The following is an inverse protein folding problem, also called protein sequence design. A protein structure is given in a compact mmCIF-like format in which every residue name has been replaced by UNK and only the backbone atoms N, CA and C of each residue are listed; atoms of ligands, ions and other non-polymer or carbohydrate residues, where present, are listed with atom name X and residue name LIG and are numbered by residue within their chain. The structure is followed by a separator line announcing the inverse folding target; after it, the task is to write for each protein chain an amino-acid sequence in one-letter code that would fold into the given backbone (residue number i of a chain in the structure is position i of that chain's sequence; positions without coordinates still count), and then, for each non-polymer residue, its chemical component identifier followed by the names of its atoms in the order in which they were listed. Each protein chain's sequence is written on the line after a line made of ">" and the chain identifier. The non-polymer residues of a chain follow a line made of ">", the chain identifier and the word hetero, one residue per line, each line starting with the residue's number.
data_IF_134652260596
#
_entry.id   IF_134652260596
#
_cell.length_a   1.000
_cell.length_b   1.000
_cell.length_c   1.000
_cell.angle_alpha   90.00
_cell.angle_beta   90.00
_cell.angle_gamma   90.00
#
_symmetry.space_group_name_H-M   'P 1'
#
loop_
_entity.id
_entity.type
_entity.pdbx_description
1 polymer ?
#
# COMPACT_ATOMS: atom_id res chain seq x y z
N UNK A 1 -0.51 10.34 5.15
CA UNK A 1 -0.23 9.75 3.46
C UNK A 1 0.94 8.49 3.76
N UNK A 2 1.95 8.47 4.46
CA UNK A 2 2.82 7.45 4.04
C UNK A 2 2.40 5.88 5.44
N UNK A 3 1.93 6.41 6.32
CA UNK A 3 1.62 4.96 6.88
C UNK A 3 0.58 4.48 6.31
N UNK A 4 -0.45 5.02 5.16
CA UNK A 4 -1.22 4.21 4.52
C UNK A 4 -0.70 3.65 3.65
N UNK A 5 0.38 3.98 2.83
CA UNK A 5 1.31 3.54 1.94
C UNK A 5 2.04 2.11 2.11
N UNK A 6 2.77 2.51 3.47
CA UNK A 6 3.31 1.39 4.34
C UNK A 6 2.58 0.10 4.78
N UNK A 7 1.29 0.22 5.09
CA UNK A 7 -0.06 -0.24 5.50
C UNK A 7 -0.39 -1.13 4.23
N UNK A 8 -0.62 -0.34 3.06
CA UNK A 8 -1.74 -1.18 1.66
C UNK A 8 -0.15 -1.75 1.43
N UNK A 9 1.07 -1.29 1.00
CA UNK A 9 2.32 -1.89 0.28
C UNK A 9 2.62 -3.33 1.59
N UNK A 10 2.48 -3.06 2.75
CA UNK A 10 2.71 -4.62 3.85
C UNK A 10 1.72 -5.79 3.16
N UNK A 11 0.31 -5.38 3.15
CA UNK A 11 -0.77 -6.28 3.14
C UNK A 11 -0.72 -6.98 1.30
N UNK A 12 -0.11 -5.88 0.31
CA UNK A 12 0.27 -6.17 -0.91
C UNK A 12 1.10 -7.26 -1.01
N UNK A 13 0.67 -8.70 -0.93
CA UNK A 13 1.46 -10.06 -0.72
C UNK A 13 2.08 -9.80 -2.14
N UNK A 14 2.45 -9.03 -3.12
CA UNK A 14 3.40 -8.98 -4.06
C UNK A 14 5.02 -9.12 -3.89
N UNK A 15 4.87 -7.76 -2.79
CA UNK A 15 5.74 -7.80 -1.77
C UNK A 15 6.71 -8.61 -0.76
N UNK A 16 5.60 -8.91 -0.05
CA UNK A 16 6.22 -10.36 0.91
C UNK A 16 7.00 -11.40 0.62
N UNK A 17 6.07 -11.97 0.23
CA UNK A 17 6.49 -13.43 -0.37
C UNK A 17 7.62 -13.86 -1.31
N UNK A 18 7.35 -13.18 -2.48
CA UNK A 18 8.05 -13.58 -3.53
C UNK A 18 10.05 -12.90 -3.23
N UNK A 19 10.10 -12.18 -2.63
CA UNK A 19 11.29 -11.46 -2.12
C UNK A 19 11.92 -12.52 -0.78
N UNK A 20 11.27 -13.33 -0.16
CA UNK A 20 11.45 -14.30 0.85
C UNK A 20 12.09 -15.61 -0.03
N UNK A 21 11.12 -15.55 -1.08
CA UNK A 21 11.40 -16.98 -2.03
C UNK A 21 12.59 -16.70 -2.98
N UNK A 22 12.61 -15.62 -3.41
CA UNK A 22 13.85 -15.36 -4.03
C UNK A 22 15.43 -15.27 -3.13
N UNK A 23 15.48 -15.00 -2.05
CA UNK A 23 16.03 -15.23 -0.71
C UNK A 23 16.52 -16.69 -0.45
N UNK A 24 15.40 -17.35 -0.55
CA UNK A 24 15.44 -18.68 0.05
C UNK A 24 16.25 -19.66 -1.36
N UNK A 25 15.71 -19.21 -2.04
CA UNK A 25 16.28 -20.04 -3.89
C UNK A 25 17.74 -19.65 -4.25
N UNK A 26 18.47 -18.46 -3.61
CA UNK A 26 19.66 -18.10 -3.31
C UNK A 26 20.24 -19.14 -2.28
N UNK A 27 20.08 -19.30 -1.28
CA UNK A 27 20.32 -19.93 -0.22
C UNK A 27 20.82 -21.25 -0.42
N UNK A 28 19.31 -22.18 -0.95
CA UNK A 28 19.25 -23.20 -1.61
C UNK A 28 20.39 -23.45 -2.58
N UNK A 29 20.45 -22.22 -3.54
CA UNK A 29 21.93 -22.50 -4.60
C UNK A 29 22.97 -22.56 -3.82
N UNK A 30 23.24 -21.91 -2.81
CA UNK A 30 25.05 -22.04 -1.98
C UNK A 30 25.37 -23.10 -1.47
N UNK A 31 24.28 -24.16 -1.44
CA UNK A 31 24.69 -25.21 -0.29
C UNK A 31 25.44 -26.33 -0.92
N UNK A 32 25.43 -26.46 -2.06
CA UNK A 32 26.07 -27.18 -3.32
C UNK A 32 26.85 -26.85 -3.36
N UNK A 33 27.56 -25.86 -3.49
CA UNK A 33 28.46 -24.91 -3.59
C UNK A 33 29.73 -24.73 -2.67
N UNK A 34 28.96 -25.43 -1.18
CA UNK A 34 30.04 -25.32 0.32
C UNK A 34 30.46 -27.31 0.26
N UNK A 35 29.63 -28.37 -0.12
CA UNK A 35 29.54 -29.41 -0.12
C UNK A 35 30.95 -29.51 -1.29
N UNK A 36 30.32 -29.27 -2.65
CA UNK A 36 31.37 -29.50 -3.56
C UNK A 36 33.03 -28.59 -2.93
N UNK A 37 33.78 -29.21 -2.48
CA UNK A 37 35.31 -29.56 -1.97
C UNK A 37 36.01 -28.62 -2.81
N UNK A 38 35.75 -26.95 -3.10
CA UNK A 38 36.32 -25.75 -3.59
C UNK A 38 36.57 -25.78 -5.48
N UNK A 39 35.93 -26.12 -5.88
CA UNK A 39 36.02 -26.20 -7.33
C UNK A 39 34.14 -25.49 -7.20
N UNK A 40 34.13 -24.28 -7.12
CA UNK A 40 33.29 -23.58 -7.28
C UNK A 40 33.36 -23.10 -9.43
N UNK A 41 32.30 -24.09 -9.84
CA UNK A 41 32.18 -23.75 -11.22
C UNK A 41 30.86 -22.61 -11.08
N UNK A 42 31.33 -21.46 -11.02
CA UNK A 42 29.71 -20.64 -11.17
C UNK A 42 28.93 -20.87 -12.01
N UNK A 43 28.00 -21.85 -11.93
CA UNK A 43 26.99 -21.86 -13.17
C UNK A 43 26.06 -20.44 -13.61
N UNK A 44 26.36 -20.45 -14.99
CA UNK A 44 25.41 -18.52 -14.97
C UNK A 44 24.25 -18.42 -14.64
N UNK A 45 23.74 -19.62 -14.08
CA UNK A 45 22.10 -19.42 -13.14
C UNK A 45 22.17 -18.58 -11.65
N UNK A 46 23.58 -18.97 -11.52
CA UNK A 46 23.28 -18.43 -9.98
C UNK A 46 23.66 -17.20 -9.93
N UNK A 47 24.50 -16.07 -10.84
CA UNK A 47 24.23 -14.48 -11.62
C UNK A 47 22.83 -14.40 -11.59
N UNK A 48 22.41 -15.38 -12.85
CA UNK A 48 20.45 -14.46 -12.76
C UNK A 48 20.30 -14.43 -11.60
N UNK A 49 19.89 -15.50 -10.84
CA UNK A 49 19.07 -15.64 -9.70
C UNK A 49 19.68 -14.73 -8.31
N UNK A 50 20.96 -14.27 -8.56
CA UNK A 50 21.48 -13.23 -7.67
C UNK A 50 21.03 -11.65 -8.46
N UNK A 51 21.36 -11.81 -9.41
CA UNK A 51 20.53 -10.68 -10.19
C UNK A 51 19.10 -9.98 -9.93
N UNK A 52 18.48 -11.24 -9.83
CA UNK A 52 16.79 -11.29 -10.11
C UNK A 52 16.34 -10.76 -8.13
N UNK A 53 17.23 -11.25 -7.43
CA UNK A 53 16.94 -11.06 -6.21
C UNK A 53 17.27 -9.64 -6.11
N UNK A 54 18.47 -8.75 -6.33
CA UNK A 54 19.00 -7.71 -6.35
C UNK A 54 17.64 -6.64 -6.72
N UNK A 55 17.20 -6.90 -7.80
CA UNK A 55 16.11 -6.39 -8.50
C UNK A 55 14.83 -6.22 -7.79
N UNK A 56 14.81 -7.17 -7.03
CA UNK A 56 13.32 -7.44 -6.48
C UNK A 56 13.58 -6.41 -5.35
N UNK A 57 14.66 -6.57 -4.57
CA UNK A 57 15.29 -5.71 -3.14
C UNK A 57 15.41 -4.25 -3.64
N UNK A 58 16.10 -4.15 -5.04
CA UNK A 58 15.76 -2.85 -5.15
C UNK A 58 15.01 -2.39 -5.61
N UNK A 59 13.38 -2.67 -6.20
CA UNK A 59 12.22 -2.69 -6.23
C UNK A 59 11.38 -2.22 -5.18
N UNK A 60 11.50 -2.95 -4.28
CA UNK A 60 11.20 -3.00 -2.28
C UNK A 60 11.42 -1.53 -2.18
N UNK A 61 12.88 -1.77 -1.68
CA UNK A 61 13.71 -0.24 -1.17
C UNK A 61 12.73 1.18 -2.39
N UNK A 62 12.79 1.22 -3.38
CA UNK A 62 12.62 1.79 -4.43
C UNK A 62 10.83 2.21 -4.55
N UNK A 63 10.37 1.37 -3.81
CA UNK A 63 8.60 1.70 -4.39
C UNK A 63 8.37 2.88 -3.34
N UNK A 64 8.98 2.58 -1.92
CA UNK A 64 8.12 4.37 -1.47
C UNK A 64 8.77 5.43 -1.59
N UNK A 65 9.74 5.41 -2.55
CA UNK A 65 10.39 6.74 -3.01
C UNK A 65 9.92 7.09 -4.53
N UNK A 66 9.56 6.28 -5.29
CA UNK A 66 8.55 6.06 -6.62
C UNK A 66 7.59 6.87 -5.88
N UNK A 67 6.75 6.23 -5.19
CA UNK A 67 5.10 6.74 -4.65
C UNK A 67 5.28 7.84 -4.09
N UNK A 68 6.37 8.35 -3.11
CA UNK A 68 6.52 10.02 -2.39
C UNK A 68 6.60 11.13 -4.02
N UNK A 69 7.55 10.22 -4.31
CA UNK A 69 7.84 10.97 -5.80
C UNK A 69 6.73 11.41 -6.90
N UNK A 70 6.07 10.51 -6.73
CA UNK A 70 4.45 10.66 -7.67
C UNK A 70 3.54 11.61 -7.03
N UNK A 71 3.23 11.72 -5.91
CA UNK A 71 2.70 12.40 -4.61
C UNK A 71 3.32 14.07 -4.93
N UNK A 72 4.90 14.09 -4.54
CA UNK A 72 5.12 15.61 -4.95
C UNK A 72 4.60 15.95 -6.27
N UNK A 73 5.06 15.02 -7.71
CA UNK A 73 4.24 15.37 -8.45
C UNK A 73 3.34 15.88 -8.96
N UNK A 74 2.18 15.60 -8.10
CA UNK A 74 0.46 15.67 -8.16
C UNK A 74 0.11 17.13 -8.02
N UNK A 75 -0.50 17.40 -9.11
CA UNK A 75 -1.22 18.84 -9.32
C UNK A 75 -1.80 19.22 -7.76
N UNK A 76 -2.38 17.83 -7.30
CA UNK A 76 -2.70 18.35 -6.34
C UNK A 76 -2.16 18.54 -4.27
N UNK A 77 -0.87 18.27 -5.25
CA UNK A 77 0.58 18.29 -4.21
C UNK A 77 0.38 19.61 -3.08
N UNK A 78 -0.35 19.39 -2.10
CA UNK A 78 0.22 20.81 -0.95
C UNK A 78 -0.75 21.65 -1.22
N UNK A 79 -1.57 20.79 -1.58
CA UNK A 79 -3.41 21.52 -1.25
C UNK A 79 -4.18 20.80 -0.42
N UNK A 80 -5.32 21.94 -0.12
CA UNK A 80 -5.90 21.54 1.01
C UNK A 80 -7.03 20.75 0.62
N UNK A 81 -7.25 19.93 0.30
CA UNK A 81 -8.16 18.41 0.17
C UNK A 81 -9.75 18.33 0.70
N UNK A 82 -10.92 19.31 0.76
CA UNK A 82 -11.88 18.41 1.82
C UNK A 82 -12.67 17.12 1.78
N UNK A 83 -12.51 16.27 2.47
CA UNK A 83 -13.67 15.42 2.21
C UNK A 83 -14.92 15.85 3.09
N UNK A 84 -15.87 15.31 2.16
CA UNK A 84 -17.33 15.61 2.68
C UNK A 84 -18.46 13.96 3.09
N UNK A 85 -18.23 13.35 3.62
CA UNK A 85 -19.21 11.88 4.13
C UNK A 85 -20.54 12.17 4.39
N UNK A 86 -21.94 11.47 3.53
CA UNK A 86 -22.72 11.81 4.29
C UNK A 86 -23.23 10.30 3.28
N UNK A 87 -24.84 10.09 3.99
CA UNK A 87 -25.11 9.09 3.45
C UNK A 87 -25.29 8.56 1.97
N UNK A 88 -25.28 9.35 0.77
CA UNK A 88 -25.23 9.89 -0.57
C UNK A 88 -24.03 9.09 -0.96
N UNK A 89 -23.09 9.03 -0.12
CA UNK A 89 -21.97 9.22 -1.02
C UNK A 89 -20.34 10.18 -0.37
N UNK A 90 -19.43 9.92 -1.02
CA UNK A 90 -18.33 10.84 -0.60
C UNK A 90 -18.14 12.00 -1.52
N UNK A 91 -18.10 13.40 -1.34
CA UNK A 91 -17.99 14.46 -1.92
C UNK A 91 -16.26 14.76 -1.79
N UNK A 92 -15.81 14.37 -2.46
CA UNK A 92 -13.98 15.51 -2.31
C UNK A 92 -13.65 16.86 -3.04
N UNK A 93 -13.97 18.19 -2.71
CA UNK A 93 -13.52 19.19 -3.00
C UNK A 93 -11.75 19.30 -3.11
N UNK A 94 -10.84 19.39 -4.16
CA UNK A 94 -10.12 20.08 -4.56
C UNK A 94 -9.91 21.69 -5.31
N UNK A 95 -9.08 22.20 -5.03
CA UNK A 95 -8.94 23.42 -5.58
C UNK A 95 -9.75 23.49 -7.56
N UNK A 96 -8.96 22.47 -8.18
CA UNK A 96 -9.11 22.04 -9.32
C UNK A 96 -10.71 21.48 -9.99
N UNK A 97 -11.11 21.37 -8.47
CA UNK A 97 -12.55 20.50 -9.18
C UNK A 97 -13.01 19.74 -8.13
N UNK A 98 -14.55 19.45 -8.27
CA UNK A 98 -15.03 18.70 -7.51
C UNK A 98 -15.03 17.24 -7.90
N UNK A 99 -14.91 16.20 -7.10
CA UNK A 99 -15.59 14.62 -7.30
C UNK A 99 -16.39 14.15 -6.27
N UNK A 100 -17.70 13.94 -7.00
CA UNK A 100 -19.01 13.22 -6.05
C UNK A 100 -19.11 11.37 -6.76
N UNK A 101 -18.93 10.52 -5.45
CA UNK A 101 -18.54 8.88 -5.45
C UNK A 101 -19.58 8.26 -4.55
N UNK A 102 -20.33 7.87 -5.31
CA UNK A 102 -21.09 7.08 -4.44
C UNK A 102 -20.85 6.06 -3.64
N UNK A 103 -21.55 5.17 -2.73
CA UNK A 103 -20.95 4.58 -1.61
C UNK A 103 -20.47 3.09 -2.57
N UNK A 104 -21.49 2.21 -3.44
CA UNK A 104 -20.82 1.39 -4.34
C UNK A 104 -19.53 1.39 -5.20
N UNK A 105 -19.40 2.49 -5.02
CA UNK A 105 -17.50 2.82 -5.51
C UNK A 105 -16.61 2.14 -4.75
N UNK A 106 -17.20 2.21 -3.52
CA UNK A 106 -16.10 1.54 -2.42
C UNK A 106 -16.58 0.13 -2.29
N UNK A 107 -15.39 -0.59 -2.23
CA UNK A 107 -15.20 -2.31 -1.92
C UNK A 107 -14.98 -2.63 -0.26
N UNK A 108 -13.55 -1.73 0.15
CA UNK A 108 -13.57 -2.21 1.00
C UNK A 108 -12.91 -0.84 2.15
N UNK A 109 -13.40 -0.94 3.53
CA UNK A 109 -13.03 -0.33 4.43
C UNK A 109 -12.11 -1.12 5.28
N UNK A 110 -11.00 0.12 6.02
CA UNK A 110 -9.88 -0.52 7.06
C UNK A 110 -9.96 0.33 7.97
N UNK A 111 -9.75 0.37 9.20
CA UNK A 111 -9.05 1.16 10.59
C UNK A 111 -7.77 0.60 10.21
N UNK A 112 -6.65 1.53 10.80
CA UNK A 112 -5.88 1.35 11.37
C UNK A 112 -5.27 2.53 12.73
N UNK A 113 -4.88 2.10 13.07
CA UNK A 113 -3.91 3.20 14.37
C UNK A 113 -4.17 4.52 14.29
N UNK A 114 -3.31 4.52 13.05
CA UNK A 114 -3.34 6.20 12.66
C UNK A 114 -4.33 6.43 11.72
N UNK A 115 -5.42 6.03 11.70
CA UNK A 115 -6.74 6.48 10.67
C UNK A 115 -7.15 5.18 9.71
N UNK A 116 -8.44 5.39 8.54
CA UNK A 116 -8.93 4.62 7.84
C UNK A 116 -8.57 4.61 6.36
N UNK A 117 -8.76 3.79 6.10
CA UNK A 117 -8.53 3.24 4.52
C UNK A 117 -10.16 3.32 3.65
N UNK A 118 -10.00 3.55 2.73
CA UNK A 118 -11.11 3.28 1.50
C UNK A 118 -11.06 3.03 0.54
N UNK A 119 -11.00 2.00 0.01
CA UNK A 119 -10.77 0.94 -1.25
C UNK A 119 -11.38 1.34 -2.29
N UNK A 120 -11.35 2.07 -3.81
CA UNK A 120 -12.50 2.02 -4.67
C UNK A 120 -12.41 0.56 -5.62
N UNK A 121 -10.73 0.03 -5.49
CA UNK A 121 -10.53 -1.02 -5.65
C UNK A 121 -9.22 -1.67 -5.08
N UNK A 122 -9.13 -2.77 -5.30
CA UNK A 122 -7.92 -3.43 -4.51
C UNK A 122 -6.10 -2.96 -4.95
N UNK A 123 -6.08 -1.92 -5.93
CA UNK A 123 -5.25 -1.03 -6.01
C UNK A 123 -5.34 0.42 -5.28
N UNK A 124 -6.41 0.91 -5.29
CA UNK A 124 -6.33 2.16 -5.23
C UNK A 124 -7.20 2.61 -3.66
N UNK A 125 -6.54 3.13 -3.09
CA UNK A 125 -7.06 3.63 -1.62
C UNK A 125 -7.40 5.06 -1.27
N UNK A 126 -7.59 5.54 -0.71
CA UNK A 126 -8.12 6.84 -0.15
C UNK A 126 -7.63 6.55 1.37
N UNK A 127 -6.67 7.33 1.76
CA UNK A 127 -6.10 7.93 3.06
C UNK A 127 -6.33 8.60 3.86
N UNK A 128 -7.34 8.53 5.12
CA UNK A 128 -8.04 9.38 5.91
C UNK A 128 -7.16 9.62 7.35
N UNK A 129 -6.34 10.05 7.51
CA UNK A 129 -6.03 10.32 9.02
C UNK A 129 -6.46 10.39 10.00
N UNK A 130 -6.53 10.16 11.15
CA UNK A 130 -6.84 10.39 12.59
C UNK A 130 -6.97 11.60 12.91
N UNK A 131 -5.67 12.43 12.61
CA UNK A 131 -5.95 13.51 12.22
C UNK A 131 -6.47 14.54 11.53
N UNK A 132 -6.79 14.68 10.90
CA UNK A 132 -7.76 15.31 10.01
C UNK A 132 -9.54 15.53 10.40
N UNK A 133 -9.06 14.71 11.76
CA UNK A 133 -11.03 14.70 12.24
C UNK A 133 -11.17 15.61 13.32
N UNK A 134 -12.04 16.50 13.65
CA UNK A 134 -11.95 17.89 14.81
C UNK A 134 -11.95 16.84 16.07
N UNK A 135 -12.26 15.41 16.38
CA UNK A 135 -12.74 15.14 17.34
C UNK A 135 -12.51 13.90 17.35
N UNK A 136 -12.10 12.67 18.50
CA UNK A 136 -12.73 11.45 18.43
C UNK A 136 -13.82 10.75 18.19
N UNK A 137 -15.14 11.04 18.26
CA UNK A 137 -15.86 11.34 17.98
C UNK A 137 -16.38 11.87 16.63
N UNK A 138 -16.20 11.94 16.21
CA UNK A 138 -15.87 12.60 14.12
C UNK A 138 -15.36 11.33 13.72
N UNK A 139 -14.25 10.75 14.44
CA UNK A 139 -13.78 9.74 13.72
C UNK A 139 -14.43 8.53 14.14
N UNK A 140 -15.11 7.92 14.86
CA UNK A 140 -16.11 6.94 15.32
C UNK A 140 -16.89 7.01 14.84
N UNK A 141 -17.49 8.06 14.58
CA UNK A 141 -19.27 8.34 13.59
C UNK A 141 -18.53 8.14 12.45
N UNK A 142 -17.56 8.47 11.55
CA UNK A 142 -16.58 7.95 10.29
C UNK A 142 -16.65 6.77 9.99
N UNK A 143 -16.29 5.81 11.23
CA UNK A 143 -15.91 4.49 11.09
C UNK A 143 -17.21 3.56 10.90
N UNK A 144 -17.76 4.25 11.39
CA UNK A 144 -19.70 3.31 11.99
C UNK A 144 -20.38 3.75 10.62
N UNK A 145 -19.93 5.00 9.86
CA UNK A 145 -20.49 5.34 8.98
C UNK A 145 -19.95 4.60 7.58
N UNK A 146 -18.59 3.93 7.59
CA UNK A 146 -17.97 3.13 6.55
C UNK A 146 -18.23 2.20 6.49
N UNK A 147 -18.22 1.52 7.42
CA UNK A 147 -18.33 0.05 7.89
C UNK A 147 -19.67 -0.19 7.78
N UNK A 148 -20.69 -0.04 7.52
CA UNK A 148 -22.10 0.15 7.27
C UNK A 148 -22.10 0.52 5.48
N UNK A 149 -21.27 0.99 4.93
CA UNK A 149 -21.72 1.64 3.61
C UNK A 149 -20.65 1.01 2.97
N UNK A 150 -19.79 0.11 3.32
CA UNK A 150 -19.03 -0.82 2.39
C UNK A 150 -19.65 -2.47 2.14
N UNK A 151 -19.23 -2.55 0.90
CA UNK A 151 -19.35 -4.05 1.07
C UNK A 151 -18.57 -5.14 2.16
N UNK A 152 -17.44 -4.47 1.84
CA UNK A 152 -16.54 -5.66 3.21
C UNK A 152 -15.87 -4.45 3.88
N UNK A 153 -16.17 -4.16 5.10
CA UNK A 153 -15.01 -3.75 6.46
C UNK A 153 -14.74 -5.00 6.85
N UNK A 154 -13.81 -3.86 7.19
CA UNK A 154 -12.74 -4.66 8.37
C UNK A 154 -12.25 -3.64 9.52
N UNK A 155 -13.62 -3.41 10.19
CA UNK A 155 -13.38 -2.18 11.20
C UNK A 155 -13.60 -3.24 12.17
N UNK A 156 -12.55 -3.19 13.28
CA UNK A 156 -12.68 -4.01 14.56
C UNK A 156 -11.59 -3.33 15.48
#
# INVERSE_FOLDING_TARGET
>A
MLAGYKWHSRRSTVFGWPLWVAVALVVISTIPSIISQGKIQMFPQYWFLVGAALLLALAYWMGPRIYLRALKTSPSFGTTVSYQFNDQGLLVRMPLGEGKFDWDYFIESISTPDGAMIYSHKKAFNWLPKTAFSSESDYDRFLQLISTKTKHSKIG
#
